data_IF_024344629663
#
_entry.id   IF_024344629663
#
_cell.length_a   1.000
_cell.length_b   1.000
_cell.length_c   1.000
_cell.angle_alpha   90.00
_cell.angle_beta   90.00
_cell.angle_gamma   90.00
#
_symmetry.space_group_name_H-M   'P 1'
#
loop_
_entity.id
_entity.type
_entity.pdbx_description
1 polymer ?
#
# COMPACT_ATOMS: atom_id res chain seq x y z
N UNK A 1 -18.58 -23.49 -5.57
CA UNK A 1 -17.53 -22.65 -6.15
C UNK A 1 -18.46 -21.27 -6.92
N UNK A 2 -17.66 -19.54 -6.45
CA UNK A 2 -18.62 -18.51 -7.22
C UNK A 2 -18.21 -19.10 -8.57
N UNK A 3 -19.53 -19.69 -9.57
CA UNK A 3 -19.59 -19.32 -10.90
C UNK A 3 -19.37 -17.73 -11.59
N UNK A 4 -19.52 -16.75 -10.89
CA UNK A 4 -19.23 -15.06 -11.35
C UNK A 4 -18.74 -14.05 -10.19
N UNK A 5 -17.49 -13.74 -11.38
CA UNK A 5 -17.39 -12.49 -10.14
C UNK A 5 -18.06 -11.51 -10.06
N UNK A 6 -17.88 -10.92 -8.64
CA UNK A 6 -18.69 -9.70 -7.94
C UNK A 6 -18.33 -8.50 -8.97
N UNK A 7 -19.43 -7.84 -9.38
CA UNK A 7 -19.41 -6.70 -10.62
C UNK A 7 -18.39 -5.49 -9.74
N UNK A 8 -17.59 -4.83 -10.24
CA UNK A 8 -16.60 -4.15 -10.22
C UNK A 8 -17.32 -2.53 -10.11
N UNK A 9 -17.10 -1.79 -8.82
CA UNK A 9 -18.18 -0.74 -8.61
C UNK A 9 -17.14 0.23 -8.97
N UNK A 10 -17.92 1.52 -9.85
CA UNK A 10 -16.69 2.89 -9.87
C UNK A 10 -16.51 3.13 -9.51
N UNK A 11 -15.38 3.44 -8.33
CA UNK A 11 -14.93 4.46 -7.55
C UNK A 11 -15.04 5.96 -8.04
N UNK A 12 -15.67 6.73 -7.60
CA UNK A 12 -15.66 8.35 -7.79
C UNK A 12 -14.08 8.63 -7.42
N UNK A 13 -13.70 9.82 -8.28
CA UNK A 13 -12.74 10.46 -8.00
C UNK A 13 -12.62 11.30 -6.99
N UNK A 14 -11.19 11.76 -6.39
CA UNK A 14 -10.95 12.41 -5.10
C UNK A 14 -11.57 14.29 -5.66
N UNK A 15 -12.68 14.83 -4.78
CA UNK A 15 -12.99 16.08 -5.36
C UNK A 15 -11.76 16.98 -5.35
N UNK A 16 -10.71 17.36 -4.61
CA UNK A 16 -9.12 18.07 -5.02
C UNK A 16 -8.35 17.87 -6.02
N UNK A 17 -8.13 16.35 -6.22
CA UNK A 17 -7.10 16.31 -6.67
C UNK A 17 -7.46 15.56 -8.44
N UNK A 18 -8.72 14.69 -8.41
CA UNK A 18 -9.61 13.90 -9.48
C UNK A 18 -8.68 12.86 -9.66
N UNK A 19 -8.28 12.42 -8.61
CA UNK A 19 -7.59 10.95 -8.57
C UNK A 19 -8.46 9.85 -8.10
N UNK A 20 -8.64 8.66 -8.97
CA UNK A 20 -9.19 7.85 -8.18
C UNK A 20 -8.59 6.85 -7.10
N UNK A 21 -6.69 7.04 -7.37
CA UNK A 21 -5.82 6.68 -6.21
C UNK A 21 -6.54 7.04 -5.01
N UNK A 22 -6.30 8.31 -4.59
CA UNK A 22 -6.85 9.15 -3.89
C UNK A 22 -8.26 8.56 -3.08
N UNK A 23 -9.34 8.66 -3.54
CA UNK A 23 -9.98 8.11 -3.11
C UNK A 23 -10.41 6.17 -2.63
N UNK A 24 -9.12 5.56 -3.20
CA UNK A 24 -8.86 4.47 -2.92
C UNK A 24 -8.35 4.38 -1.17
N UNK A 25 -7.14 5.29 -1.81
CA UNK A 25 -6.39 5.39 -0.17
C UNK A 25 -7.10 5.89 0.79
N UNK A 26 -8.26 7.01 0.86
CA UNK A 26 -8.90 7.49 2.07
C UNK A 26 -9.67 6.24 2.61
N UNK A 27 -10.58 5.28 1.28
CA UNK A 27 -11.24 4.17 1.61
C UNK A 27 -10.30 3.09 2.60
N UNK A 28 -9.10 2.91 2.61
CA UNK A 28 -8.26 1.98 3.32
C UNK A 28 -8.12 2.71 4.50
N UNK A 29 -7.63 4.05 4.66
CA UNK A 29 -7.36 5.32 5.84
C UNK A 29 -8.64 5.35 6.76
N UNK A 30 -9.95 5.16 6.27
CA UNK A 30 -11.18 5.20 6.45
C UNK A 30 -11.21 4.14 7.97
N UNK A 31 -12.19 4.63 8.70
CA UNK A 31 -12.17 3.29 10.21
C UNK A 31 -14.07 3.70 10.55
N UNK A 32 -14.62 3.02 10.78
CA UNK A 32 -16.29 3.12 10.98
C UNK A 32 -17.03 3.67 10.25
N UNK A 33 -16.53 3.95 8.62
CA UNK A 33 -17.41 4.01 7.93
C UNK A 33 -16.84 6.12 8.05
N UNK A 34 -16.15 6.53 8.53
CA UNK A 34 -15.99 8.33 9.03
C UNK A 34 -15.23 8.09 7.74
N UNK A 35 -16.03 8.44 6.57
CA UNK A 35 -15.10 9.11 5.60
C UNK A 35 -14.69 10.34 5.46
N UNK A 36 -15.61 11.49 5.53
CA UNK A 36 -14.90 12.61 5.97
C UNK A 36 -13.71 13.14 7.12
N UNK A 37 -13.68 12.01 7.84
CA UNK A 37 -12.84 12.41 8.70
C UNK A 37 -11.26 12.22 8.18
N UNK A 38 -11.35 10.73 7.16
CA UNK A 38 -10.28 10.53 6.36
C UNK A 38 -9.90 10.75 5.55
N UNK A 39 -10.68 11.66 4.74
CA UNK A 39 -10.21 12.72 4.03
C UNK A 39 -9.60 13.76 4.73
N UNK A 40 -10.39 14.41 5.80
CA UNK A 40 -9.38 15.60 6.79
C UNK A 40 -7.74 15.32 7.19
N UNK A 41 -8.13 14.01 7.39
CA UNK A 41 -6.58 13.42 7.83
C UNK A 41 -5.29 12.94 6.66
N UNK A 42 -6.39 12.97 5.44
CA UNK A 42 -5.32 12.74 3.93
C UNK A 42 -4.43 14.27 4.09
N UNK A 43 -5.92 14.88 3.59
CA UNK A 43 -5.45 16.21 3.46
C UNK A 43 -4.30 17.39 4.13
N UNK A 44 -4.13 16.99 5.64
CA UNK A 44 -3.61 17.20 6.64
C UNK A 44 -2.07 17.04 6.50
N UNK A 45 -2.19 15.79 6.11
CA UNK A 45 -0.79 14.53 5.93
C UNK A 45 -0.34 15.65 4.93
N UNK A 46 -0.68 15.30 3.37
CA UNK A 46 -0.23 15.80 2.34
C UNK A 46 0.08 17.51 2.64
N UNK A 47 -0.43 18.15 3.59
CA UNK A 47 -0.07 19.43 3.65
C UNK A 47 1.28 19.55 4.88
N UNK A 48 1.52 18.61 5.65
CA UNK A 48 2.75 18.13 6.41
C UNK A 48 3.80 17.82 5.47
N UNK A 49 3.49 17.17 4.61
CA UNK A 49 4.92 16.59 3.61
C UNK A 49 5.09 17.67 3.15
N UNK A 50 4.43 18.31 2.26
CA UNK A 50 4.59 19.65 1.85
C UNK A 50 5.38 20.62 2.52
N UNK A 51 4.98 20.87 3.90
CA UNK A 51 6.47 21.51 4.74
C UNK A 51 7.47 20.96 5.00
N UNK A 52 7.36 19.43 4.67
CA UNK A 52 8.80 19.14 5.18
C UNK A 52 9.70 19.00 4.45
N UNK A 53 9.05 18.91 3.22
CA UNK A 53 10.19 18.59 1.96
C UNK A 53 9.96 20.13 1.02
N UNK A 54 9.24 20.66 1.07
CA UNK A 54 9.30 21.69 0.31
C UNK A 54 8.92 21.35 -0.79
N UNK A 55 8.31 20.33 -1.28
CA UNK A 55 7.61 19.39 -2.72
C UNK A 55 5.90 19.54 -2.41
N UNK A 56 5.51 19.54 -3.27
CA UNK A 56 4.36 18.92 -4.10
C UNK A 56 3.92 17.92 -3.19
N UNK A 57 3.49 17.90 -2.08
CA UNK A 57 2.53 16.69 -0.88
C UNK A 57 1.96 15.22 -1.65
N UNK A 58 1.48 15.89 -2.64
CA UNK A 58 0.51 14.84 -3.48
C UNK A 58 1.53 13.98 -4.34
N UNK A 59 2.76 14.84 -4.97
CA UNK A 59 3.43 14.13 -5.87
C UNK A 59 4.62 13.24 -5.06
N UNK A 60 4.97 13.45 -3.90
CA UNK A 60 5.80 13.05 -2.92
C UNK A 60 4.80 11.74 -2.51
N UNK A 61 3.60 11.79 -2.49
CA UNK A 61 2.94 10.72 -1.66
C UNK A 61 2.69 9.52 -2.89
N UNK A 62 2.64 9.98 -4.34
CA UNK A 62 2.68 9.15 -5.48
C UNK A 62 3.95 8.05 -5.65
N UNK A 63 4.71 9.01 -5.34
CA UNK A 63 6.15 8.75 -5.24
C UNK A 63 6.68 7.55 -4.20
N UNK A 64 5.89 7.78 -3.46
CA UNK A 64 6.16 7.07 -1.89
C UNK A 64 5.46 5.42 -2.58
N UNK A 65 4.15 5.96 -2.83
CA UNK A 65 3.23 4.76 -3.19
C UNK A 65 4.27 3.68 -4.27
N UNK A 66 4.94 4.53 -4.98
CA UNK A 66 5.33 3.63 -6.19
C UNK A 66 6.64 2.69 -5.22
N UNK A 67 7.49 3.25 -4.62
CA UNK A 67 8.39 2.85 -3.80
C UNK A 67 8.41 1.62 -3.16
N UNK A 68 7.08 1.62 -2.27
CA UNK A 68 6.11 0.47 -1.69
C UNK A 68 5.57 -0.47 -2.48
N UNK A 69 5.49 -0.55 -4.12
CA UNK A 69 4.57 -1.23 -4.90
C UNK A 69 5.34 -2.65 -4.75
N UNK A 70 5.32 -3.49 -4.13
CA UNK A 70 5.93 -4.93 -4.80
C UNK A 70 5.76 -5.18 -6.29
N UNK A 71 6.48 -5.65 -6.79
CA UNK A 71 6.42 -6.29 -8.22
C UNK A 71 6.05 -8.24 -7.90
N UNK A 72 6.93 -9.08 -6.47
CA UNK A 72 6.22 -10.41 -6.81
C UNK A 72 6.04 -10.33 -4.63
N UNK A 73 4.95 -11.60 -4.86
CA UNK A 73 4.61 -11.75 -3.80
C UNK A 73 5.13 -13.40 -3.67
N UNK A 74 4.81 -13.86 -2.18
CA UNK A 74 5.04 -15.21 -1.75
C UNK A 74 3.94 -15.71 -1.32
N UNK A 75 3.42 -16.86 -1.83
CA UNK A 75 2.27 -17.11 -1.47
C UNK A 75 2.03 -19.07 -1.35
N UNK A 76 1.11 -19.39 -0.57
CA UNK A 76 1.57 -20.68 0.29
C UNK A 76 1.18 -21.81 -0.48
N UNK A 77 0.90 -22.62 -0.76
CA UNK A 77 0.40 -23.79 -1.25
C UNK A 77 1.42 -25.42 -0.58
N UNK A 78 0.18 -25.95 -0.68
CA UNK A 78 0.39 -27.60 0.12
C UNK A 78 0.40 -28.27 -1.01
N UNK A 79 1.50 -29.34 -0.89
CA UNK A 79 1.86 -30.28 -2.42
C UNK A 79 2.40 -31.13 -1.04
N UNK A 80 1.48 -32.39 -1.87
CA UNK A 80 2.72 -33.65 -0.93
C UNK A 80 2.16 -33.96 0.38
N UNK A 81 1.36 -32.94 1.25
CA UNK A 81 1.48 -32.75 2.76
C UNK A 81 2.33 -31.61 2.95
N UNK A 82 3.79 -31.14 2.57
CA UNK A 82 4.07 -29.98 2.52
C UNK A 82 3.53 -28.48 2.26
N UNK A 83 3.76 -27.69 3.08
CA UNK A 83 3.77 -25.88 2.68
C UNK A 83 4.77 -25.47 2.04
N UNK A 84 4.48 -25.15 0.63
CA UNK A 84 5.80 -24.31 0.36
C UNK A 84 4.97 -23.02 -0.01
N UNK A 85 6.07 -22.41 0.13
CA UNK A 85 6.38 -20.55 -0.47
C UNK A 85 6.69 -19.98 -1.71
N UNK A 86 5.75 -20.19 -2.59
CA UNK A 86 5.82 -19.57 -4.48
C UNK A 86 5.93 -18.56 -4.50
N UNK A 87 7.02 -17.72 -5.22
CA UNK A 87 6.72 -16.90 -5.43
C UNK A 87 5.67 -16.57 -6.53
N UNK A 88 5.10 -15.39 -6.79
CA UNK A 88 4.38 -15.31 -7.90
C UNK A 88 4.51 -13.61 -7.85
N UNK A 89 4.38 -12.99 -9.15
CA UNK A 89 3.88 -11.81 -9.88
C UNK A 89 2.81 -11.19 -9.18
N UNK A 90 3.01 -10.07 -8.79
CA UNK A 90 1.77 -9.17 -8.72
C UNK A 90 0.51 -8.52 -9.78
N UNK A 91 -0.77 -8.86 -9.33
CA UNK A 91 -1.55 -8.23 -10.60
C UNK A 91 -1.22 -6.83 -10.69
N UNK A 92 -1.69 -6.14 -11.38
CA UNK A 92 -1.54 -4.12 -11.22
C UNK A 92 -2.62 -3.70 -10.24
N UNK A 93 -3.88 -4.54 -10.32
CA UNK A 93 -4.71 -3.88 -9.46
C UNK A 93 -4.40 -4.64 -7.31
N UNK A 94 -3.91 -5.63 -7.56
CA UNK A 94 -3.00 -6.08 -6.62
C UNK A 94 -2.02 -5.05 -5.84
N UNK A 95 -1.18 -4.95 -6.74
CA UNK A 95 0.00 -3.98 -6.54
C UNK A 95 -0.27 -2.57 -5.70
N UNK A 96 -1.26 -1.99 -6.67
CA UNK A 96 -2.11 -0.85 -5.65
C UNK A 96 -2.35 -1.42 -4.58
N UNK A 97 -3.27 -2.28 -4.00
CA UNK A 97 -3.83 -2.40 -2.79
C UNK A 97 -2.84 -2.95 -1.96
N UNK A 98 -1.51 -3.46 -1.68
CA UNK A 98 -0.83 -3.89 -1.21
C UNK A 98 -0.02 -2.71 -0.46
N UNK A 99 0.45 -1.71 -1.98
CA UNK A 99 1.00 -0.43 -1.51
C UNK A 99 0.43 0.33 -0.41
N UNK A 100 -0.96 0.52 -0.81
CA UNK A 100 -1.99 1.33 0.18
C UNK A 100 -2.13 0.29 1.15
N UNK A 101 -2.33 -0.64 1.52
CA UNK A 101 -2.81 -1.25 3.27
C UNK A 101 -1.32 -1.06 3.49
N UNK A 102 -0.13 -1.56 3.17
CA UNK A 102 1.14 -1.01 4.11
C UNK A 102 1.34 0.19 4.67
N UNK A 103 1.14 1.15 3.73
CA UNK A 103 1.48 2.62 3.67
C UNK A 103 0.28 2.46 5.26
N UNK A 104 -0.99 2.32 4.99
CA UNK A 104 -1.90 2.71 5.86
C UNK A 104 -1.64 1.67 7.50
N UNK A 105 -0.94 0.71 7.19
CA UNK A 105 -0.96 -0.08 8.78
C UNK A 105 0.41 0.47 8.79
N UNK A 106 1.81 0.32 8.57
CA UNK A 106 2.77 0.98 9.33
C UNK A 106 3.01 2.39 9.79
N UNK A 107 1.99 3.22 9.10
CA UNK A 107 1.73 4.60 9.49
C UNK A 107 1.01 4.77 10.80
N UNK A 108 0.09 3.93 11.00
CA UNK A 108 -0.80 3.30 12.12
C UNK A 108 -0.20 2.65 13.71
N UNK A 109 1.23 2.23 13.20
CA UNK A 109 2.04 1.29 14.10
C UNK A 109 3.06 2.14 14.71
N UNK A 110 3.20 3.51 13.95
CA UNK A 110 4.83 5.05 13.91
C UNK A 110 3.98 5.47 15.49
N UNK A 111 5.23 5.84 16.11
CA UNK A 111 4.50 7.01 17.06
C UNK A 111 4.81 8.17 16.67
N UNK A 112 3.19 9.07 17.14
CA UNK A 112 2.81 10.45 17.03
C UNK A 112 1.75 10.52 17.46
N UNK A 113 1.64 12.09 17.49
CA UNK A 113 0.61 12.46 17.74
C UNK A 113 -1.05 12.93 17.52
N UNK A 114 -0.89 12.29 16.19
CA UNK A 114 -1.84 12.20 15.43
C UNK A 114 -1.72 11.37 14.01
N UNK A 115 -2.85 10.61 13.75
CA UNK A 115 -2.97 10.08 12.36
C UNK A 115 -2.15 10.72 11.10
N UNK A 116 -2.76 11.93 11.41
CA UNK A 116 -1.92 13.05 9.75
C UNK A 116 -0.42 13.27 9.89
N UNK A 117 0.12 13.10 11.93
CA UNK A 117 1.59 13.45 11.67
C UNK A 117 2.40 11.95 11.10
N UNK A 118 1.80 10.90 11.61
CA UNK A 118 2.06 9.10 11.69
C UNK A 118 2.53 9.10 9.98
N UNK A 119 1.23 9.53 9.22
CA UNK A 119 1.32 9.23 8.14
C UNK A 119 1.82 9.99 7.09
N UNK A 120 2.09 11.72 7.77
CA UNK A 120 3.15 12.72 7.26
C UNK A 120 4.31 11.75 7.04
N UNK A 121 4.55 11.79 8.19
CA UNK A 121 6.55 11.06 8.55
C UNK A 121 6.58 9.59 7.64
N UNK A 122 5.60 8.51 7.22
CA UNK A 122 5.43 7.72 6.58
C UNK A 122 6.07 7.64 5.38
N UNK A 123 4.64 8.96 5.21
CA UNK A 123 5.05 9.15 3.19
C UNK A 123 6.38 9.69 3.15
N UNK A 124 6.93 10.59 4.03
CA UNK A 124 8.57 11.49 3.73
C UNK A 124 9.73 10.27 3.75
N UNK A 125 9.34 9.24 4.65
CA UNK A 125 10.46 8.15 4.64
C UNK A 125 10.18 6.99 3.69
N UNK A 126 8.97 6.92 3.43
CA UNK A 126 8.80 6.20 1.86
C UNK A 126 8.89 6.97 0.38
N UNK A 127 8.98 8.18 0.49
CA UNK A 127 9.48 8.81 -1.01
C UNK A 127 11.32 8.60 -0.57
N UNK A 128 12.01 8.56 0.17
CA UNK A 128 13.30 8.37 -0.10
C UNK A 128 13.91 6.89 0.23
N UNK A 129 13.19 6.32 -0.19
CA UNK A 129 13.38 4.36 -0.40
C UNK A 129 14.05 4.01 1.46
N UNK A 130 12.97 4.52 2.27
CA UNK A 130 13.28 4.38 3.87
C UNK A 130 11.68 3.80 4.96
N UNK A 131 11.70 3.88 6.37
CA UNK A 131 10.20 3.45 6.58
C UNK A 131 10.26 2.35 6.40
N UNK A 132 9.09 1.67 7.31
CA UNK A 132 8.83 0.15 8.00
C UNK A 132 7.88 -0.07 6.60
N UNK A 133 7.12 0.45 5.94
CA UNK A 133 6.37 0.20 4.68
C UNK A 133 7.09 -0.21 3.47
N UNK A 134 8.62 0.58 2.96
CA UNK A 134 9.59 -0.01 2.13
C UNK A 134 9.93 -1.38 2.72
N UNK A 135 10.61 -1.17 3.84
CA UNK A 135 10.76 -2.56 4.79
C UNK A 135 10.34 -3.53 4.10
N UNK A 136 8.68 -3.47 4.40
CA UNK A 136 8.09 -4.40 4.20
C UNK A 136 7.96 -5.24 3.23
N UNK A 137 8.08 -4.05 1.61
CA UNK A 137 8.18 -4.21 0.49
C UNK A 137 9.69 -5.20 0.15
N UNK A 138 10.91 -4.77 0.64
CA UNK A 138 12.30 -5.54 0.51
C UNK A 138 12.27 -7.12 1.29
N UNK A 139 11.42 -7.29 2.23
CA UNK A 139 11.37 -8.70 3.14
C UNK A 139 10.62 -9.25 2.02
N UNK A 140 9.30 -9.04 1.36
CA UNK A 140 8.49 -9.80 0.57
C UNK A 140 9.60 -10.17 -0.73
N UNK A 141 10.54 -9.30 -1.03
CA UNK A 141 10.99 -9.64 -2.70
C UNK A 141 12.27 -10.52 -2.30
N UNK A 142 12.70 -10.36 -0.77
CA UNK A 142 13.51 -11.00 -0.36
C UNK A 142 13.18 -12.52 -0.35
N UNK A 143 12.02 -12.46 0.35
CA UNK A 143 11.35 -14.28 1.01
C UNK A 143 11.25 -14.70 -0.39
N UNK A 144 10.58 -14.05 -1.65
CA UNK A 144 10.38 -14.56 -2.91
C UNK A 144 11.90 -14.93 -3.58
N UNK A 145 12.79 -13.98 -3.61
CA UNK A 145 14.10 -14.55 -3.80
C UNK A 145 14.91 -15.88 -3.41
N UNK A 146 14.83 -16.02 -2.09
CA UNK A 146 14.91 -17.63 -1.05
C UNK A 146 14.55 -18.35 -1.66
N UNK A 147 12.87 -18.44 -2.11
CA UNK A 147 12.09 -19.42 -2.58
C UNK A 147 11.88 -19.43 -3.74
N UNK A 148 12.95 -19.16 -4.67
CA UNK A 148 13.04 -18.86 -6.20
C UNK A 148 13.22 -20.06 -6.73
N UNK A 149 13.33 -20.87 -6.42
CA UNK A 149 13.69 -22.95 -6.64
C UNK A 149 12.29 -23.48 -6.91
N UNK A 150 11.57 -23.03 -5.98
CA UNK A 150 9.66 -23.20 -5.92
C UNK A 150 8.82 -22.58 -6.95
N UNK A 151 9.51 -21.88 -7.89
CA UNK A 151 8.91 -20.65 -8.85
C UNK A 151 7.95 -21.89 -9.91
N UNK A 152 8.67 -23.27 -10.42
CA UNK A 152 8.34 -23.93 -11.38
C UNK A 152 6.63 -24.86 -11.16
N UNK A 153 6.34 -24.78 -9.16
CA UNK A 153 5.33 -25.13 -9.15
C UNK A 153 3.91 -23.93 -9.26
N UNK A 154 4.48 -23.03 -10.30
CA UNK A 154 3.50 -21.95 -10.10
C UNK A 154 2.31 -22.49 -11.32
N UNK A 155 1.48 -22.38 -11.45
CA UNK A 155 -0.12 -22.70 -11.84
C UNK A 155 -0.66 -21.60 -11.89
#
# INVERSE_FOLDING_TARGET
MRKTQPKKIPLAPDPKFNDKLVTRFVNNLMWAGKKSGAYIIFYDALDKVAKITGENGYEVWKKALGNITPGVEVRSRRIGGATFQIPAEVRTDRKISLSIKWMVKYSRDRNGRSMSDKLANEIVAASKGEGAAFKKKEDTHRMAEANKAFAHFRI
#
